data_IF_817352182562
#
_entry.id   IF_817352182562
#
_cell.length_a   1.000
_cell.length_b   1.000
_cell.length_c   1.000
_cell.angle_alpha   90.00
_cell.angle_beta   90.00
_cell.angle_gamma   90.00
#
_symmetry.space_group_name_H-M   'P 1'
#
loop_
_entity.id
_entity.type
_entity.pdbx_description
1 polymer ?
#
# COMPACT_ATOMS: atom_id res chain seq x y z
N UNK A 1 11.77 -6.97 9.82
CA UNK A 1 10.43 -7.68 9.07
C UNK A 1 9.12 -7.03 9.08
N UNK A 2 8.39 -7.21 7.56
CA UNK A 2 7.60 -6.59 7.78
C UNK A 2 6.42 -7.42 8.96
N UNK A 3 5.41 -6.33 9.46
CA UNK A 3 5.46 -6.76 10.84
C UNK A 3 3.78 -7.68 10.74
N UNK A 4 3.26 -8.43 11.98
CA UNK A 4 1.67 -9.02 11.78
C UNK A 4 0.78 -8.46 11.11
N UNK A 5 0.98 -7.14 11.31
CA UNK A 5 -0.57 -6.68 10.64
C UNK A 5 -0.09 -6.33 9.20
N UNK A 6 1.00 -5.71 8.53
CA UNK A 6 1.10 -5.92 7.35
C UNK A 6 0.78 -7.20 6.62
N UNK A 7 1.51 -8.55 6.68
CA UNK A 7 1.07 -9.60 6.51
C UNK A 7 -0.64 -9.79 5.95
N UNK A 8 -1.37 -9.51 7.12
CA UNK A 8 -2.55 -9.95 7.46
C UNK A 8 -3.64 -8.88 6.28
N UNK A 9 -3.23 -8.09 5.93
CA UNK A 9 -3.42 -7.05 4.99
C UNK A 9 -3.75 -7.71 3.80
N UNK A 10 -2.31 -8.10 3.47
CA UNK A 10 -2.21 -8.95 2.03
C UNK A 10 -3.16 -10.16 2.02
N UNK A 11 -3.94 -10.81 2.74
CA UNK A 11 -4.72 -11.88 3.17
C UNK A 11 -5.88 -10.88 2.67
N UNK A 12 -6.28 -10.38 3.19
CA UNK A 12 -7.65 -9.65 3.57
C UNK A 12 -7.91 -8.95 1.65
N UNK A 13 -7.01 -8.38 1.37
CA UNK A 13 -7.13 -7.73 -0.08
C UNK A 13 -7.20 -9.13 -1.09
N UNK A 14 -6.53 -10.24 -0.53
CA UNK A 14 -6.61 -11.25 -1.82
C UNK A 14 -8.16 -11.79 -1.57
N UNK A 15 -8.65 -12.04 -0.50
CA UNK A 15 -9.93 -12.89 -0.82
C UNK A 15 -10.42 -11.72 -1.26
N UNK A 16 -10.33 -10.18 -1.30
CA UNK A 16 -11.50 -9.25 -1.58
C UNK A 16 -11.47 -8.94 -3.18
N UNK A 17 -10.14 -9.21 -3.38
CA UNK A 17 -9.89 -8.93 -4.89
C UNK A 17 -10.59 -10.04 -5.70
N UNK A 18 -10.76 -11.68 -5.65
CA UNK A 18 -11.55 -12.68 -5.97
C UNK A 18 -12.95 -12.81 -5.08
N UNK A 19 -13.29 -12.24 -4.23
CA UNK A 19 -14.78 -12.15 -3.91
C UNK A 19 -16.05 -11.76 -4.93
N UNK A 20 -17.17 -11.90 -5.07
CA UNK A 20 -18.44 -11.48 -5.16
C UNK A 20 -18.05 -10.90 -6.84
N UNK A 21 -17.12 -12.02 -7.75
CA UNK A 21 -16.66 -11.93 -9.12
C UNK A 21 -15.99 -10.51 -9.54
N UNK A 22 -15.46 -9.93 -8.44
CA UNK A 22 -14.48 -8.73 -9.05
C UNK A 22 -13.01 -9.32 -9.28
N UNK A 23 -12.81 -7.89 -10.19
CA UNK A 23 -11.27 -8.45 -10.98
C UNK A 23 -10.70 -7.44 -10.82
N UNK A 24 -10.27 -7.03 -9.40
CA UNK A 24 -9.20 -5.84 -9.17
C UNK A 24 -8.08 -6.65 -9.18
N UNK A 25 -6.62 -5.52 -10.05
CA UNK A 25 -5.84 -6.09 -9.90
C UNK A 25 -4.68 -4.80 -8.80
N UNK A 26 -3.95 -5.34 -8.48
CA UNK A 26 -3.21 -5.13 -6.75
C UNK A 26 -1.89 -5.63 -6.77
N UNK A 27 -0.85 -4.96 -6.47
CA UNK A 27 0.11 -4.92 -6.28
C UNK A 27 1.14 -4.77 -4.98
N UNK A 28 2.12 -5.04 -4.17
CA UNK A 28 3.16 -4.26 -3.04
C UNK A 28 4.19 -3.22 -3.66
N UNK A 29 4.14 -2.52 -2.27
CA UNK A 29 5.55 -1.69 -2.83
C UNK A 29 6.49 -1.38 -1.41
N UNK A 30 7.22 -1.57 -1.22
CA UNK A 30 8.73 -0.82 -0.41
C UNK A 30 9.85 -1.00 -1.02
N UNK A 31 10.60 -0.52 0.07
CA UNK A 31 12.40 -0.38 -0.55
C UNK A 31 13.06 -1.95 -0.77
N UNK A 32 12.57 -2.53 -0.49
CA UNK A 32 13.55 -3.77 -0.79
C UNK A 32 12.55 -5.00 -1.57
N UNK A 33 12.84 -5.02 -2.49
CA UNK A 33 12.56 -6.06 -3.48
C UNK A 33 12.51 -7.39 -3.04
N UNK A 34 13.82 -8.15 -2.14
CA UNK A 34 14.03 -9.38 -1.53
C UNK A 34 12.52 -9.06 -0.59
N UNK A 35 12.46 -8.43 0.33
CA UNK A 35 11.38 -8.41 1.18
C UNK A 35 10.16 -8.78 1.15
N UNK A 36 9.98 -7.87 -0.08
CA UNK A 36 8.28 -8.41 -0.50
C UNK A 36 8.28 -9.44 -1.24
N UNK A 37 9.31 -9.99 -1.61
CA UNK A 37 8.93 -11.24 -2.53
C UNK A 37 9.06 -12.49 -1.16
N UNK A 38 9.59 -12.44 -0.15
CA UNK A 38 9.62 -13.31 0.52
C UNK A 38 8.11 -13.01 1.51
N UNK A 39 7.34 -11.60 1.64
CA UNK A 39 6.24 -11.89 2.32
C UNK A 39 5.10 -12.59 1.18
N UNK A 40 5.31 -12.05 -0.06
CA UNK A 40 4.45 -13.42 -0.92
C UNK A 40 4.43 -14.50 -0.75
N UNK A 41 5.76 -14.81 -0.56
CA UNK A 41 6.13 -16.01 -0.35
C UNK A 41 5.25 -16.91 0.60
N UNK A 42 5.57 -16.11 1.93
CA UNK A 42 5.06 -16.87 3.28
C UNK A 42 3.58 -16.29 3.63
N UNK A 43 2.80 -15.87 2.02
CA UNK A 43 1.29 -15.68 2.18
C UNK A 43 0.85 -16.71 1.44
N UNK A 44 1.32 -17.66 0.51
CA UNK A 44 0.85 -18.27 -0.20
C UNK A 44 0.01 -19.33 0.18
N UNK A 45 0.70 -20.04 1.45
CA UNK A 45 -0.35 -21.15 2.25
C UNK A 45 -1.58 -20.78 2.57
N UNK A 46 -1.75 -19.90 2.78
CA UNK A 46 -3.12 -18.80 3.20
C UNK A 46 -3.88 -18.50 2.31
N UNK A 47 -3.28 -18.43 0.69
CA UNK A 47 -3.75 -17.12 0.10
C UNK A 47 -3.94 -18.45 -1.71
N UNK A 48 -3.32 -19.21 -1.42
CA UNK A 48 -3.12 -20.30 -2.58
C UNK A 48 -2.04 -19.39 -3.49
N UNK A 49 -1.82 -20.57 -4.94
CA UNK A 49 -0.69 -20.47 -5.59
C UNK A 49 0.07 -19.49 -6.04
N UNK A 50 -0.91 -18.48 -6.55
CA UNK A 50 -0.81 -17.61 -7.27
C UNK A 50 -0.47 -15.81 -6.99
N UNK A 51 0.33 -15.89 -6.39
CA UNK A 51 0.86 -15.07 -5.95
C UNK A 51 2.30 -14.19 -6.63
N UNK A 52 2.98 -15.05 -7.44
CA UNK A 52 4.34 -14.84 -7.74
C UNK A 52 3.81 -13.67 -9.30
N UNK A 53 2.76 -13.36 -9.54
CA UNK A 53 2.05 -12.45 -10.78
C UNK A 53 1.68 -11.15 -10.16
N UNK A 54 2.07 -11.26 -8.85
CA UNK A 54 1.66 -9.89 -8.17
C UNK A 54 2.79 -8.59 -8.38
N UNK A 55 2.40 -7.44 -8.93
CA UNK A 55 3.51 -6.57 -8.80
C UNK A 55 4.65 -5.85 -8.23
N UNK A 56 5.48 -5.95 -7.83
CA UNK A 56 6.15 -5.26 -6.64
C UNK A 56 6.69 -4.47 -7.72
N UNK A 57 6.56 -2.87 -6.69
CA UNK A 57 6.70 -1.40 -6.61
C UNK A 57 8.10 -1.10 -5.85
N UNK A 58 8.69 -0.88 -6.17
CA UNK A 58 9.98 -0.11 -5.58
C UNK A 58 9.95 1.04 -5.09
N UNK A 59 9.66 1.57 -3.85
CA UNK A 59 9.09 3.04 -3.04
C UNK A 59 9.92 2.92 -2.02
N UNK A 60 10.48 4.17 -2.09
CA UNK A 60 11.35 4.93 -0.83
C UNK A 60 10.46 6.03 -0.34
N UNK A 61 10.18 6.55 1.03
CA UNK A 61 9.70 7.88 2.03
C UNK A 61 10.72 8.71 1.60
N UNK A 62 11.97 8.59 1.15
CA UNK A 62 12.84 9.14 1.03
C UNK A 62 13.13 10.05 -0.96
N UNK A 63 12.28 9.12 -1.66
CA UNK A 63 12.85 9.25 -2.52
C UNK A 63 11.20 9.60 -3.57
N UNK A 64 11.09 11.38 -3.22
CA UNK A 64 9.88 11.54 -4.26
C UNK A 64 9.42 10.73 -5.22
N UNK A 65 10.36 10.57 -6.47
CA UNK A 65 10.55 10.03 -7.75
C UNK A 65 9.81 9.01 -7.81
N UNK A 66 10.24 8.18 -6.90
CA UNK A 66 10.08 6.35 -6.34
C UNK A 66 8.79 6.64 -5.90
N UNK A 67 8.01 7.37 -5.17
CA UNK A 67 6.83 7.59 -4.05
C UNK A 67 5.60 7.79 -5.60
N UNK A 68 5.98 8.97 -6.39
CA UNK A 68 5.39 9.34 -7.94
C UNK A 68 5.00 8.20 -8.62
N UNK A 69 6.14 7.66 -8.79
CA UNK A 69 6.07 6.11 -9.95
C UNK A 69 5.35 5.39 -9.49
N UNK A 70 5.22 5.23 -7.75
CA UNK A 70 4.65 3.83 -7.18
C UNK A 70 2.75 4.46 -7.19
N UNK A 71 2.47 5.69 -6.97
CA UNK A 71 1.27 6.38 -6.86
C UNK A 71 0.80 6.23 -8.29
N UNK A 72 1.29 7.09 -9.05
CA UNK A 72 0.93 6.81 -10.81
C UNK A 72 0.33 5.72 -11.13
N UNK A 73 0.74 4.64 -10.43
CA UNK A 73 0.62 3.17 -11.21
C UNK A 73 -1.02 2.58 -10.30
N UNK A 74 -1.52 3.57 -9.23
CA UNK A 74 -2.79 2.73 -8.63
C UNK A 74 -3.46 3.51 -8.51
N UNK A 75 -5.20 3.68 -8.47
CA UNK A 75 -6.17 3.80 -7.54
C UNK A 75 -6.18 4.63 -6.78
N UNK A 76 -5.86 3.33 -5.93
CA UNK A 76 -5.38 3.67 -4.17
C UNK A 76 -4.57 2.77 -3.92
N UNK A 77 -4.15 4.27 -2.87
CA UNK A 77 -2.73 3.34 -1.94
C UNK A 77 -3.45 2.80 -0.59
N UNK A 78 -3.09 1.25 -0.29
CA UNK A 78 -3.46 1.12 1.14
C UNK A 78 -1.90 1.41 1.74
N UNK A 79 -1.85 2.20 2.84
CA UNK A 79 -0.41 3.00 3.11
C UNK A 79 -0.47 2.17 4.63
N UNK A 80 0.68 0.94 4.77
CA UNK A 80 0.74 0.41 5.87
C UNK A 80 2.01 0.58 6.72
N UNK A 81 2.94 1.77 6.24
CA UNK A 81 3.92 1.67 6.26
C UNK A 81 4.50 3.16 7.27
N UNK A 82 4.17 2.61 9.04
CA UNK A 82 4.44 3.80 9.55
C UNK A 82 5.40 4.16 9.88
N UNK A 83 6.13 4.93 11.21
CA UNK A 83 5.42 5.48 12.09
C UNK A 83 4.93 6.82 10.86
N UNK A 84 3.30 7.31 10.68
CA UNK A 84 2.59 7.91 10.14
C UNK A 84 2.81 9.38 10.15
N UNK A 85 2.95 9.84 11.31
CA UNK A 85 3.27 10.94 11.94
C UNK A 85 4.41 11.39 11.02
N UNK A 86 5.89 10.41 10.65
CA UNK A 86 7.11 11.01 10.04
C UNK A 86 7.35 10.54 8.53
N UNK A 87 6.38 9.88 7.81
CA UNK A 87 6.45 9.10 6.83
C UNK A 87 5.09 9.34 5.96
N UNK A 88 3.85 9.90 6.50
CA UNK A 88 2.92 9.53 5.90
C UNK A 88 2.80 10.92 4.98
N UNK A 89 3.22 11.67 5.29
CA UNK A 89 2.73 13.19 4.88
C UNK A 89 3.32 12.89 3.29
N UNK A 90 4.63 12.48 2.99
CA UNK A 90 5.34 12.53 1.39
C UNK A 90 4.71 11.27 0.99
N UNK A 91 3.83 10.58 1.39
CA UNK A 91 3.07 9.34 0.84
C UNK A 91 1.50 9.80 0.39
N UNK A 92 1.01 10.94 1.34
CA UNK A 92 -0.14 11.65 0.96
C UNK A 92 0.07 12.79 -0.20
N UNK A 93 1.38 13.59 -0.30
CA UNK A 93 1.60 14.46 -1.27
C UNK A 93 1.91 13.77 -2.56
N UNK A 94 2.33 12.95 -2.74
CA UNK A 94 2.58 11.67 -4.03
C UNK A 94 1.61 11.39 -3.98
N UNK A 95 0.55 10.72 -2.96
CA UNK A 95 -1.05 10.64 -3.73
C UNK A 95 -1.75 11.94 -4.85
N UNK A 96 -1.80 12.96 -3.83
CA UNK A 96 -2.40 14.21 -4.55
C UNK A 96 -2.07 14.62 -5.54
N UNK A 97 -0.36 14.81 -6.09
CA UNK A 97 -0.23 15.43 -7.03
C UNK A 97 -0.06 13.97 -8.48
N UNK A 98 -0.45 13.09 -8.34
CA UNK A 98 -0.80 11.59 -8.91
C UNK A 98 -2.48 11.47 -9.04
N UNK A 99 -3.19 12.08 -8.52
CA UNK A 99 -4.80 12.17 -8.51
C UNK A 99 -5.04 10.43 -7.57
N UNK A 100 -4.51 9.64 -7.01
CA UNK A 100 -4.44 8.77 -6.37
C UNK A 100 -4.59 8.41 -4.81
N UNK A 101 -5.82 7.94 -4.52
CA UNK A 101 -6.68 7.67 -3.39
C UNK A 101 -5.83 7.15 -2.41
N UNK A 102 -5.77 7.61 -1.08
CA UNK A 102 -5.32 7.52 0.25
C UNK A 102 -6.10 6.77 1.11
N UNK A 103 -5.67 5.72 1.64
CA UNK A 103 -5.93 5.48 3.37
C UNK A 103 -4.94 4.41 3.63
N UNK A 104 -5.13 4.50 5.01
CA UNK A 104 -3.83 4.47 6.07
C UNK A 104 -5.21 3.44 7.16
N UNK A 105 -3.88 3.19 8.42
CA UNK A 105 -4.55 2.73 9.49
C UNK A 105 -4.00 3.50 10.65
N UNK A 106 -3.54 4.86 10.41
CA UNK A 106 -3.16 5.60 11.43
C UNK A 106 -4.48 5.84 12.53
N UNK A 107 -3.76 6.09 13.66
CA UNK A 107 -5.09 6.37 15.05
C UNK A 107 -5.16 8.13 15.43
N UNK A 108 -3.72 8.80 14.60
CA UNK A 108 -3.49 9.80 15.14
C UNK A 108 -4.40 11.20 14.52
N UNK A 109 -5.08 11.27 15.40
CA UNK A 109 -6.56 12.46 14.65
C UNK A 109 -5.49 14.01 14.14
N UNK A 110 -4.25 14.53 14.71
CA UNK A 110 -3.49 15.32 14.23
C UNK A 110 -3.35 15.13 12.75
N UNK A 111 -2.90 14.08 12.14
CA UNK A 111 -2.34 13.64 10.90
C UNK A 111 -3.60 13.95 10.06
N UNK A 112 -4.75 13.82 10.21
CA UNK A 112 -5.79 13.63 9.48
C UNK A 112 -6.48 15.75 8.78
N UNK A 113 -6.31 16.72 10.41
CA UNK A 113 -6.46 17.57 9.87
C UNK A 113 -6.11 18.50 9.25
N UNK A 114 -4.95 18.40 8.73
CA UNK A 114 -3.58 19.09 7.91
C UNK A 114 -4.50 18.63 5.98
N UNK A 115 -4.78 17.22 5.78
CA UNK A 115 -5.01 17.21 4.27
C UNK A 115 -6.17 16.26 4.19
N UNK A 116 -7.26 16.54 4.79
CA UNK A 116 -8.65 16.25 4.82
C UNK A 116 -8.95 17.21 4.03
N UNK A 117 -9.54 17.15 2.20
CA UNK A 117 -9.89 17.75 1.27
C UNK A 117 -11.32 17.14 2.03
N UNK A 118 -12.78 18.12 2.20
CA UNK A 118 -14.07 17.90 2.33
C UNK A 118 -14.37 18.39 0.86
N UNK A 119 -14.70 17.03 0.36
CA UNK A 119 -15.98 17.24 -0.90
C UNK A 119 -17.43 17.75 -0.33
N UNK A 120 -17.53 19.02 -1.03
CA UNK A 120 -19.56 19.54 -0.78
C UNK A 120 -19.98 18.80 -1.33
#
# INVERSE_FOLDING_TARGET
>A
QLDKREKNCLKYLYRFTRANGRSLTWGIAGRSKAKLKQVLEECVPQTGPDLTQIPIIIADVNDNDSLNKMTSQARLIINCCGPFDVYGETVIIACLETGTHHVDVAGETFFYGKYAVQVQ
#
